data_IF_893110380707
#
_entry.id   IF_893110380707
#
_cell.length_a   1.000
_cell.length_b   1.000
_cell.length_c   1.000
_cell.angle_alpha   90.00
_cell.angle_beta   90.00
_cell.angle_gamma   90.00
#
_symmetry.space_group_name_H-M   'P 1'
#
loop_
_entity.id
_entity.type
_entity.pdbx_description
1 polymer ?
#
# COMPACT_ATOMS: atom_id res chain seq x y z
N UNK A 1 4.42 4.99 -14.76
CA UNK A 1 5.07 3.53 -15.07
C UNK A 1 6.25 3.54 -14.65
N UNK A 2 6.72 3.56 -13.17
CA UNK A 2 7.76 3.09 -12.38
C UNK A 2 7.92 1.89 -12.52
N UNK A 3 9.14 1.46 -13.15
CA UNK A 3 10.16 0.32 -13.84
C UNK A 3 10.92 -0.15 -12.18
N UNK A 4 9.63 -0.68 -10.94
CA UNK A 4 10.56 -0.76 -10.07
C UNK A 4 9.37 -2.60 -9.35
N UNK A 5 10.22 -3.29 -8.61
CA UNK A 5 9.35 -4.44 -8.10
C UNK A 5 8.33 -3.91 -7.30
N UNK A 6 7.08 -4.28 -7.51
CA UNK A 6 5.75 -4.15 -6.84
C UNK A 6 5.65 -4.99 -6.26
N UNK A 7 5.20 -5.22 -4.55
CA UNK A 7 4.73 -6.16 -4.10
C UNK A 7 3.25 -6.79 -4.44
N UNK A 8 2.55 -5.85 -4.42
CA UNK A 8 0.61 -5.81 -5.05
C UNK A 8 0.63 -5.53 -6.20
N UNK A 9 0.13 -6.41 -7.37
CA UNK A 9 0.60 -6.32 -9.03
C UNK A 9 -1.17 -6.18 -9.12
N UNK A 10 -1.61 -6.04 -10.03
CA UNK A 10 -3.08 -5.88 -10.40
C UNK A 10 -3.72 -7.41 -10.99
N UNK A 11 -3.04 -8.28 -10.75
CA UNK A 11 -3.09 -9.67 -10.67
C UNK A 11 -3.69 -10.42 -9.37
N UNK A 12 -4.77 -10.25 -9.11
CA UNK A 12 -5.40 -10.62 -8.00
C UNK A 12 -5.28 -12.18 -7.70
N UNK A 13 -3.71 -12.45 -7.35
CA UNK A 13 -4.04 -13.97 -7.44
C UNK A 13 -3.80 -14.32 -5.83
N UNK A 14 -3.06 -13.90 -4.90
CA UNK A 14 -2.83 -14.33 -3.35
C UNK A 14 -3.87 -12.84 -2.75
N UNK A 15 -4.84 -13.40 -2.31
CA UNK A 15 -5.87 -12.10 -1.27
C UNK A 15 -5.32 -12.23 0.07
N UNK A 16 -4.42 -13.08 0.23
CA UNK A 16 -3.59 -12.99 1.94
C UNK A 16 -2.54 -12.48 1.97
N UNK A 17 -1.52 -12.30 1.08
CA UNK A 17 -0.50 -10.94 0.40
C UNK A 17 -1.62 -9.50 0.43
N UNK A 18 -2.68 -9.70 -0.21
CA UNK A 18 -3.35 -8.08 -0.05
C UNK A 18 -3.65 -7.55 1.39
N UNK A 19 -4.29 -8.86 1.67
CA UNK A 19 -5.10 -8.59 3.57
C UNK A 19 -3.45 -8.18 3.81
N UNK A 20 -2.14 -8.88 4.30
CA UNK A 20 -1.34 -7.68 4.76
C UNK A 20 -1.00 -6.80 4.67
N UNK A 21 -1.18 -6.16 3.23
CA UNK A 21 -0.92 -4.32 2.71
C UNK A 21 -1.73 -3.84 3.37
N UNK A 22 -2.84 -4.77 3.42
CA UNK A 22 -4.00 -3.79 3.68
C UNK A 22 -4.15 -3.46 5.23
N UNK A 23 -3.75 -4.75 6.10
CA UNK A 23 -3.20 -4.52 7.05
C UNK A 23 -2.28 -3.38 7.51
N UNK A 24 -1.42 -3.47 7.01
CA UNK A 24 -0.20 -2.79 6.93
C UNK A 24 -0.43 -1.10 7.25
N UNK A 25 -1.62 -0.84 6.06
CA UNK A 25 -1.41 0.63 5.56
C UNK A 25 -3.19 0.89 7.01
N UNK A 26 -3.74 -0.20 7.53
CA UNK A 26 -4.65 0.60 8.42
C UNK A 26 -4.11 0.49 9.75
N UNK A 27 -3.03 -0.24 10.51
CA UNK A 27 -2.66 -0.01 11.63
C UNK A 27 -1.41 0.91 12.12
N UNK A 28 -1.19 1.13 12.92
CA UNK A 28 -0.25 1.80 13.76
C UNK A 28 1.13 1.72 13.17
N UNK A 29 2.53 2.94 13.17
CA UNK A 29 3.62 2.66 12.59
C UNK A 29 4.04 1.40 13.13
N UNK A 30 4.03 1.15 13.98
CA UNK A 30 5.33 0.37 15.03
C UNK A 30 4.49 -0.97 14.42
N UNK A 31 3.38 -1.22 14.62
CA UNK A 31 3.02 -2.71 13.53
C UNK A 31 2.93 -2.53 11.92
N UNK A 32 2.92 -1.41 11.23
CA UNK A 32 2.78 -1.61 10.10
C UNK A 32 4.27 -2.12 9.71
N UNK A 33 5.39 -1.05 10.49
CA UNK A 33 6.90 -1.35 10.34
C UNK A 33 7.17 -3.02 10.15
N UNK A 34 6.62 -3.81 11.37
CA UNK A 34 7.51 -4.92 11.38
C UNK A 34 6.32 -5.83 10.01
N UNK A 35 5.45 -5.29 9.49
CA UNK A 35 4.88 -6.56 8.25
C UNK A 35 5.85 -5.72 7.39
N UNK A 36 6.40 -4.57 7.14
CA UNK A 36 6.97 -3.71 5.91
C UNK A 36 8.20 -4.55 5.79
N UNK A 37 8.95 -4.64 7.50
CA UNK A 37 10.52 -5.84 7.50
C UNK A 37 10.21 -6.56 7.06
N UNK A 38 9.30 -7.96 7.41
CA UNK A 38 8.84 -8.79 7.18
C UNK A 38 8.84 -9.39 5.52
N UNK A 39 8.31 -8.22 4.71
CA UNK A 39 7.36 -8.18 3.57
C UNK A 39 9.22 -7.93 2.33
N UNK A 40 10.14 -7.20 3.25
CA UNK A 40 11.47 -6.75 2.59
C UNK A 40 11.19 -5.71 1.83
N UNK A 41 10.56 -4.21 2.40
CA UNK A 41 9.58 -3.27 1.48
C UNK A 41 10.59 -1.95 1.77
N UNK A 42 11.04 -1.61 0.18
CA UNK A 42 12.38 -0.49 1.10
C UNK A 42 11.53 0.89 0.83
N UNK A 43 9.93 1.01 0.12
CA UNK A 43 9.54 2.17 -0.94
C UNK A 43 7.79 2.14 -0.34
N UNK A 44 6.92 2.85 0.24
CA UNK A 44 6.11 2.81 -0.55
C UNK A 44 5.24 3.98 -0.83
N UNK A 45 3.98 4.21 -1.98
CA UNK A 45 3.87 5.23 -2.53
C UNK A 45 2.31 4.97 -1.68
N UNK A 46 2.18 6.51 -1.83
CA UNK A 46 0.30 7.03 -1.46
C UNK A 46 0.20 8.38 -2.15
N UNK A 47 -0.89 8.09 -3.25
CA UNK A 47 -1.38 9.26 -3.93
C UNK A 47 -2.65 10.07 -3.15
N UNK A 48 -1.92 11.12 -2.74
CA UNK A 48 -2.94 12.18 -1.90
C UNK A 48 -3.49 13.09 -3.34
N UNK A 49 -5.02 13.24 -2.86
CA UNK A 49 -5.47 14.32 -4.10
C UNK A 49 -5.89 15.36 -3.42
N UNK A 50 -5.89 16.04 -2.25
CA UNK A 50 -6.52 17.22 -1.23
C UNK A 50 -6.24 18.05 -2.09
N UNK A 51 -5.22 18.55 -2.85
CA UNK A 51 -4.69 20.10 -3.42
C UNK A 51 -5.39 19.87 -4.79
N UNK A 52 -5.80 19.19 -5.21
CA UNK A 52 -6.20 19.37 -6.88
C UNK A 52 -7.73 18.68 -6.78
N UNK A 53 -8.42 18.56 -5.68
CA UNK A 53 -9.48 17.80 -5.55
C UNK A 53 -9.88 16.64 -6.80
N UNK A 54 -9.07 15.50 -6.51
CA UNK A 54 -8.45 14.46 -7.26
C UNK A 54 -9.61 13.11 -6.32
N UNK A 55 -10.49 12.82 -6.71
CA UNK A 55 -11.43 11.92 -5.79
C UNK A 55 -11.06 10.46 -5.92
N UNK A 56 -10.01 10.18 -7.04
CA UNK A 56 -9.37 8.93 -6.90
C UNK A 56 -8.10 8.86 -5.74
N UNK A 57 -7.80 9.56 -4.63
CA UNK A 57 -6.74 9.56 -3.67
C UNK A 57 -7.21 8.20 -2.81
N UNK A 58 -5.58 7.64 -2.49
CA UNK A 58 -5.69 6.66 -1.60
C UNK A 58 -6.25 6.87 0.20
N UNK A 59 -6.74 8.43 0.10
CA UNK A 59 -7.70 8.62 1.33
C UNK A 59 -9.36 8.02 0.87
N UNK A 60 -9.81 8.40 -0.45
CA UNK A 60 -11.22 7.72 -0.62
C UNK A 60 -11.35 5.84 -0.93
N UNK A 61 -10.00 5.49 -1.09
CA UNK A 61 -10.23 3.96 -1.14
C UNK A 61 -9.80 3.38 0.10
N UNK A 62 -9.86 4.11 1.13
CA UNK A 62 -9.65 3.52 2.38
C UNK A 62 -11.00 2.93 3.24
#
# INVERSE_FOLDING_TARGET
>A
MANRTTLVDNNTWNNSHIALVGKAMSSNESAAYDIMTALDVDYVLVIFGGVIGYSGDDINKF
#
